data_IF_207205052666
#
_entry.id   IF_207205052666
#
_cell.length_a   1.000
_cell.length_b   1.000
_cell.length_c   1.000
_cell.angle_alpha   90.00
_cell.angle_beta   90.00
_cell.angle_gamma   90.00
#
_symmetry.space_group_name_H-M   'P 1'
#
loop_
_entity.id
_entity.type
_entity.pdbx_description
1 polymer ?
#
# COMPACT_ATOMS: atom_id res chain seq x y z
N UNK A 1 14.40 -28.25 9.33
CA UNK A 1 15.10 -27.02 9.19
C UNK A 1 14.83 -26.16 10.36
N UNK A 2 15.79 -25.34 10.89
CA UNK A 2 15.79 -24.07 11.87
C UNK A 2 14.42 -23.24 11.48
N UNK A 3 13.76 -22.58 12.03
CA UNK A 3 12.80 -21.62 11.75
C UNK A 3 13.39 -20.64 11.52
N UNK A 4 13.10 -19.48 10.64
CA UNK A 4 14.03 -18.25 10.38
C UNK A 4 12.62 -17.23 10.54
N UNK A 5 13.44 -16.13 11.38
CA UNK A 5 12.99 -15.13 12.06
C UNK A 5 13.62 -13.93 11.56
N UNK A 6 12.33 -13.21 11.11
CA UNK A 6 12.89 -11.94 10.75
C UNK A 6 12.13 -10.52 11.62
N UNK A 7 12.81 -9.60 12.27
CA UNK A 7 12.46 -8.58 12.39
C UNK A 7 11.85 -7.82 11.22
N UNK A 8 11.19 -6.94 10.72
CA UNK A 8 10.47 -6.05 10.01
C UNK A 8 10.21 -4.77 10.65
N UNK A 9 10.83 -3.56 9.98
CA UNK A 9 10.57 -2.52 10.60
C UNK A 9 10.09 -1.58 9.23
N UNK A 10 8.95 -0.47 9.66
CA UNK A 10 8.31 0.22 8.82
C UNK A 10 7.92 1.56 9.52
N UNK A 11 8.62 2.79 8.46
CA UNK A 11 8.30 3.76 9.01
C UNK A 11 8.37 4.86 7.65
N UNK A 12 7.87 4.60 6.82
CA UNK A 12 7.85 5.10 5.66
C UNK A 12 7.22 6.37 5.37
N UNK A 13 6.20 6.81 5.72
CA UNK A 13 5.34 7.67 5.74
C UNK A 13 4.64 8.27 7.14
N UNK A 14 3.79 7.64 7.93
CA UNK A 14 3.15 7.68 8.86
C UNK A 14 2.53 6.78 9.71
N UNK A 15 3.07 5.80 9.75
CA UNK A 15 3.26 4.56 10.63
C UNK A 15 4.06 3.95 11.59
N UNK A 16 4.71 4.15 12.35
CA UNK A 16 5.88 3.87 12.90
C UNK A 16 5.60 1.94 13.46
N UNK A 17 6.01 1.08 12.55
CA UNK A 17 5.75 -0.75 12.96
C UNK A 17 7.18 -1.12 12.82
N UNK A 18 6.61 -2.39 13.61
CA UNK A 18 7.95 -3.43 13.89
C UNK A 18 6.91 -4.67 13.76
N UNK A 19 7.50 -5.76 13.46
CA UNK A 19 6.93 -7.17 13.57
C UNK A 19 7.99 -8.22 13.45
N UNK A 20 7.45 -9.08 14.07
CA UNK A 20 7.97 -10.77 14.21
C UNK A 20 7.67 -11.49 12.96
N UNK A 21 8.39 -11.76 12.10
CA UNK A 21 7.73 -12.76 11.04
C UNK A 21 8.54 -13.71 10.71
N UNK A 22 7.75 -15.47 10.62
CA UNK A 22 8.52 -16.41 11.08
C UNK A 22 8.17 -17.29 9.87
N UNK A 23 9.72 -17.15 8.57
CA UNK A 23 9.61 -18.05 7.68
C UNK A 23 8.70 -17.49 6.68
N UNK A 24 8.91 -16.49 6.46
CA UNK A 24 8.10 -15.59 5.39
C UNK A 24 6.66 -15.59 5.10
N UNK A 25 5.79 -16.62 5.79
CA UNK A 25 4.64 -16.35 5.76
C UNK A 25 3.60 -16.47 7.30
N UNK A 26 4.56 -16.55 8.17
CA UNK A 26 3.82 -16.86 9.49
C UNK A 26 3.80 -15.07 10.63
N UNK A 27 3.20 -14.44 10.91
CA UNK A 27 2.86 -13.31 11.29
C UNK A 27 2.59 -13.46 12.68
N UNK A 28 4.26 -13.58 13.77
CA UNK A 28 4.28 -13.55 15.14
C UNK A 28 3.44 -12.62 16.02
N UNK A 29 3.89 -11.34 15.47
CA UNK A 29 3.87 -9.73 15.94
C UNK A 29 3.44 -9.03 14.66
N UNK A 30 2.63 -8.29 14.84
CA UNK A 30 2.33 -6.92 13.95
C UNK A 30 2.12 -5.35 14.96
N UNK A 31 3.00 -4.62 15.61
CA UNK A 31 2.65 -3.62 16.49
C UNK A 31 3.07 -2.21 15.39
N UNK A 32 1.58 -1.28 15.19
CA UNK A 32 1.30 -0.38 14.39
C UNK A 32 1.13 0.76 15.41
N UNK A 33 2.19 1.77 15.33
CA UNK A 33 1.70 3.42 15.89
C UNK A 33 1.59 3.62 14.72
N UNK A 34 0.02 4.24 15.03
CA UNK A 34 -0.19 5.47 13.57
C UNK A 34 -0.25 6.78 13.99
N UNK A 35 0.04 7.62 13.12
CA UNK A 35 -0.27 8.78 13.26
C UNK A 35 -1.12 9.47 12.72
N UNK A 36 -2.07 8.87 12.22
CA UNK A 36 -3.48 9.49 12.01
C UNK A 36 -3.89 10.43 12.25
N UNK A 37 -4.55 10.29 14.01
CA UNK A 37 -4.89 11.07 14.41
C UNK A 37 -4.07 12.50 14.67
N UNK A 38 -3.14 12.62 14.46
CA UNK A 38 -2.10 14.00 14.66
C UNK A 38 -2.26 14.61 13.13
N UNK A 39 -2.06 13.92 11.75
CA UNK A 39 -2.22 14.49 10.57
C UNK A 39 -3.40 14.71 10.26
N UNK A 40 -4.60 14.22 10.65
CA UNK A 40 -5.91 14.68 10.88
C UNK A 40 -6.37 15.97 11.09
N UNK A 41 -5.33 16.69 12.20
CA UNK A 41 -5.06 18.22 12.26
C UNK A 41 -4.76 18.80 11.14
N UNK A 42 -4.41 18.77 10.53
CA UNK A 42 -3.33 19.09 9.15
C UNK A 42 -4.27 19.05 7.75
N UNK A 43 -5.11 18.04 8.01
CA UNK A 43 -5.75 17.82 6.65
C UNK A 43 -4.68 16.71 5.80
N UNK A 44 -3.95 15.87 6.13
CA UNK A 44 -2.97 15.16 5.53
C UNK A 44 -1.35 14.90 6.32
N UNK A 45 -0.56 14.16 6.03
CA UNK A 45 0.85 14.38 6.77
C UNK A 45 1.32 15.19 6.31
N UNK A 46 2.14 15.70 7.19
CA UNK A 46 3.43 16.40 7.34
C UNK A 46 4.71 15.90 7.51
N UNK A 47 5.70 16.03 7.06
CA UNK A 47 7.06 14.98 7.17
C UNK A 47 7.48 15.43 8.27
N UNK A 48 7.89 16.76 8.50
CA UNK A 48 8.69 16.91 9.70
C UNK A 48 8.21 16.48 11.35
N UNK A 49 6.50 16.51 11.13
CA UNK A 49 5.69 15.88 12.59
C UNK A 49 6.01 14.11 12.28
N UNK A 50 5.99 13.72 11.12
CA UNK A 50 6.08 12.09 10.92
C UNK A 50 7.37 11.64 11.46
N UNK A 51 8.41 12.29 10.84
CA UNK A 51 9.84 12.36 11.30
C UNK A 51 9.84 12.20 13.04
N UNK A 52 9.44 13.14 13.78
CA UNK A 52 10.41 13.42 14.88
C UNK A 52 8.92 12.13 15.64
N UNK A 53 7.54 11.72 15.50
CA UNK A 53 7.03 10.70 15.98
C UNK A 53 7.71 9.63 15.99
N UNK A 54 8.40 9.40 14.66
CA UNK A 54 9.11 7.97 14.51
C UNK A 54 10.22 7.75 15.28
N UNK A 55 10.63 8.95 16.03
CA UNK A 55 11.95 8.85 16.95
C UNK A 55 11.37 8.57 18.06
N UNK A 56 10.44 8.75 18.43
CA UNK A 56 9.91 9.18 20.33
C UNK A 56 9.12 7.61 20.28
N UNK A 57 8.51 6.90 19.18
CA UNK A 57 7.72 5.64 19.03
C UNK A 57 8.73 4.27 18.97
N UNK A 58 9.84 3.92 18.11
CA UNK A 58 10.12 2.94 17.46
C UNK A 58 10.98 2.22 18.48
N UNK A 59 11.36 2.56 18.82
CA UNK A 59 12.32 1.81 20.47
C UNK A 59 11.01 0.83 20.73
N UNK A 60 9.57 1.60 21.07
CA UNK A 60 8.51 0.94 22.30
C UNK A 60 8.34 0.21 21.48
N UNK A 61 7.79 0.31 19.96
CA UNK A 61 6.84 -0.49 18.93
C UNK A 61 8.02 -1.59 18.15
N UNK A 62 8.93 -1.82 18.74
CA UNK A 62 9.81 -2.55 18.48
C UNK A 62 10.04 -3.78 19.46
N UNK A 63 10.01 -3.32 20.86
CA UNK A 63 10.16 -4.15 21.88
C UNK A 63 8.60 -4.49 22.18
N UNK A 64 7.69 -3.69 21.92
CA UNK A 64 6.27 -4.44 21.69
C UNK A 64 5.87 -5.74 20.75
N UNK A 65 6.78 -5.41 20.01
CA UNK A 65 6.83 -6.68 18.53
C UNK A 65 7.53 -7.73 18.94
N UNK A 66 8.83 -7.82 19.85
CA UNK A 66 9.27 -9.07 20.12
C UNK A 66 8.72 -9.66 21.57
N UNK A 67 7.63 -8.84 22.66
CA UNK A 67 7.31 -9.31 23.58
C UNK A 67 5.96 -9.72 23.12
N UNK A 68 5.15 -9.26 22.32
CA UNK A 68 3.82 -10.19 21.43
C UNK A 68 4.32 -11.82 21.11
N UNK A 69 5.75 -11.72 20.36
CA UNK A 69 6.01 -12.40 19.08
C UNK A 69 6.71 -13.66 19.95
N UNK A 70 6.75 -13.36 21.54
CA UNK A 70 7.58 -14.11 22.88
C UNK A 70 8.97 -14.83 22.23
N UNK A 71 9.58 -13.60 21.81
CA UNK A 71 11.31 -13.91 21.09
C UNK A 71 11.84 -12.72 21.63
N UNK A 72 13.53 -12.79 22.22
CA UNK A 72 14.19 -11.66 22.04
C UNK A 72 14.64 -11.49 20.56
N UNK A 73 15.99 -10.42 21.06
CA UNK A 73 16.97 -9.87 19.60
C UNK A 73 17.83 -11.29 19.16
N UNK A 74 18.13 -12.28 20.05
CA UNK A 74 18.96 -13.47 20.40
C UNK A 74 17.80 -14.29 19.30
N UNK A 75 17.10 -14.66 19.04
CA UNK A 75 16.36 -15.52 18.22
C UNK A 75 16.07 -15.12 16.54
N UNK A 76 16.84 -13.70 16.26
CA UNK A 76 15.89 -13.38 15.23
C UNK A 76 17.14 -13.35 14.27
N UNK A 77 17.21 -13.96 12.88
CA UNK A 77 17.70 -14.12 11.94
C UNK A 77 18.44 -13.06 10.98
N UNK A 78 17.22 -12.40 10.57
CA UNK A 78 17.75 -10.85 10.17
C UNK A 78 17.06 -9.84 10.46
N UNK A 79 17.30 -8.83 10.26
CA UNK A 79 16.67 -7.25 10.35
C UNK A 79 16.08 -6.50 9.04
N UNK A 80 14.98 -6.79 8.44
CA UNK A 80 14.56 -6.07 7.32
C UNK A 80 13.87 -4.90 7.65
N UNK A 81 14.37 -3.76 6.80
CA UNK A 81 13.61 -2.33 7.16
C UNK A 81 13.52 -1.38 5.73
N UNK A 82 11.80 -0.63 5.66
CA UNK A 82 11.63 -0.03 4.59
C UNK A 82 12.70 0.70 4.75
N UNK A 83 13.65 0.87 3.12
CA UNK A 83 14.21 2.25 2.56
C UNK A 83 14.17 3.15 1.90
N UNK A 84 12.72 2.60 1.17
CA UNK A 84 12.25 3.45 -0.26
C UNK A 84 11.14 2.66 -0.72
N UNK A 85 10.41 3.63 -1.54
CA UNK A 85 10.37 4.80 -1.49
C UNK A 85 9.97 5.27 0.13
N UNK A 86 9.68 6.71 -0.15
CA UNK A 86 8.64 7.44 1.24
C UNK A 86 9.21 8.71 1.84
N UNK A 87 8.58 8.99 2.95
CA UNK A 87 9.03 10.47 3.39
C UNK A 87 10.73 10.24 3.66
N UNK A 88 11.48 10.75 3.43
CA UNK A 88 13.00 10.78 3.76
C UNK A 88 13.29 10.74 5.42
N UNK A 89 12.59 11.86 6.06
CA UNK A 89 13.12 11.61 7.39
C UNK A 89 12.25 10.86 8.53
N UNK A 90 11.40 10.56 7.96
CA UNK A 90 11.04 8.90 8.33
C UNK A 90 11.64 7.89 8.19
N UNK A 91 11.80 7.89 6.38
CA UNK A 91 12.94 6.98 6.50
C UNK A 91 13.75 6.27 7.29
N UNK A 92 14.45 7.22 7.10
CA UNK A 92 16.06 7.92 7.98
C UNK A 92 16.15 7.51 9.26
N UNK A 93 15.01 7.03 10.01
CA UNK A 93 14.63 6.81 11.64
C UNK A 93 14.61 5.12 11.43
N UNK A 94 14.18 4.49 10.70
CA UNK A 94 13.50 3.34 10.48
C UNK A 94 15.26 2.71 10.19
N UNK A 95 15.54 3.04 9.09
CA UNK A 95 16.85 2.87 8.34
C UNK A 95 18.43 2.69 9.35
N UNK A 96 18.51 3.91 10.62
CA UNK A 96 19.09 4.08 11.94
C UNK A 96 19.14 3.35 12.57
N UNK A 97 17.79 2.98 13.01
CA UNK A 97 17.38 1.38 14.16
C UNK A 97 17.58 0.44 13.74
N UNK A 98 17.35 0.04 12.41
CA UNK A 98 17.92 -1.37 11.69
C UNK A 98 18.83 -1.47 11.51
N UNK A 99 20.17 -0.55 11.49
CA UNK A 99 21.65 -0.49 11.33
C UNK A 99 22.19 -0.45 12.31
N UNK A 100 22.09 -0.10 13.87
CA UNK A 100 21.74 -0.07 15.20
C UNK A 100 21.64 -1.49 15.38
N UNK A 101 20.47 -2.00 15.46
CA UNK A 101 20.08 -3.79 16.34
C UNK A 101 20.97 -4.35 15.43
N UNK A 102 21.03 -4.45 13.77
CA UNK A 102 21.68 -5.04 13.26
C UNK A 102 22.80 -5.27 13.34
N UNK A 103 24.16 -4.21 13.71
CA UNK A 103 25.53 -3.70 13.94
C UNK A 103 25.44 -4.04 15.53
N UNK A 104 24.82 -4.15 16.46
CA UNK A 104 25.35 -4.32 17.94
C UNK A 104 24.88 -6.27 18.15
N UNK A 105 24.14 -6.63 17.13
CA UNK A 105 24.13 -8.11 17.15
C UNK A 105 24.28 -8.55 16.02
N UNK A 106 25.49 -8.03 15.32
CA UNK A 106 26.30 -8.98 13.84
C UNK A 106 24.83 -10.07 13.38
N UNK A 107 24.18 -9.21 12.97
CA UNK A 107 22.38 -9.88 12.36
C UNK A 107 23.01 -9.39 10.77
N UNK A 108 22.35 -9.88 9.77
CA UNK A 108 22.41 -9.53 8.53
C UNK A 108 21.32 -8.49 8.27
N UNK A 109 21.68 -6.96 7.79
CA UNK A 109 20.43 -5.97 6.90
C UNK A 109 19.46 -6.48 5.73
N UNK A 110 18.70 -6.41 5.65
CA UNK A 110 17.99 -5.82 4.45
C UNK A 110 17.00 -4.91 3.76
N UNK A 111 17.85 -4.72 3.12
CA UNK A 111 17.06 -3.13 2.52
C UNK A 111 15.71 -3.63 2.09
N UNK A 112 14.63 -3.38 2.07
CA UNK A 112 12.95 -3.47 1.59
C UNK A 112 12.76 -2.32 0.69
N UNK A 113 12.28 -2.53 -0.23
CA UNK A 113 11.22 -1.53 -1.20
C UNK A 113 9.79 -1.69 -0.79
N UNK A 114 9.43 -0.40 -0.55
CA UNK A 114 8.35 -0.15 0.55
C UNK A 114 6.96 -1.12 -0.34
N UNK A 115 6.48 -0.75 -1.82
CA UNK A 115 5.71 -1.10 -2.86
C UNK A 115 5.80 -2.59 -2.91
N UNK A 116 7.25 -3.29 -2.80
CA UNK A 116 7.42 -4.39 -2.81
C UNK A 116 6.64 -5.28 -1.73
N UNK A 117 6.62 -4.43 -0.17
CA UNK A 117 5.90 -5.19 0.84
C UNK A 117 4.68 -5.11 0.78
N UNK A 118 4.08 -4.14 -0.12
CA UNK A 118 2.24 -3.86 -0.26
C UNK A 118 1.88 -5.50 -0.98
N UNK A 119 2.83 -5.67 -1.92
CA UNK A 119 2.76 -7.16 -2.80
C UNK A 119 2.97 -8.52 -1.83
N UNK A 120 3.79 -8.33 -0.87
CA UNK A 120 4.26 -9.32 -0.26
C UNK A 120 3.43 -9.81 0.60
N UNK A 121 2.38 -8.73 1.41
CA UNK A 121 1.21 -8.81 2.53
C UNK A 121 0.43 -10.07 2.02
N UNK A 122 0.37 -10.03 0.78
CA UNK A 122 -0.72 -11.33 0.02
C UNK A 122 -0.25 -12.61 0.74
N UNK A 123 1.00 -12.78 0.92
CA UNK A 123 1.28 -14.02 0.79
C UNK A 123 1.01 -14.54 2.31
N UNK A 124 1.24 -13.61 3.19
CA UNK A 124 0.37 -13.48 4.91
C UNK A 124 -0.48 -14.65 5.15
N UNK A 125 -1.65 -14.41 4.13
CA UNK A 125 -3.03 -14.93 4.30
C UNK A 125 -3.41 -15.84 3.01
N UNK A 126 -2.44 -16.46 1.94
CA UNK A 126 -2.72 -17.02 0.91
C UNK A 126 -1.22 -17.84 0.61
N UNK A 127 -1.08 -19.30 1.61
CA UNK A 127 0.01 -19.96 1.59
C UNK A 127 -0.02 -20.84 -0.36
N UNK A 128 -0.69 -20.69 -0.73
CA UNK A 128 -0.87 -21.24 -2.10
C UNK A 128 -0.70 -20.39 -2.91
N UNK A 129 -0.83 -19.12 -3.00
CA UNK A 129 -0.15 -18.00 -3.69
C UNK A 129 1.29 -17.90 -3.81
N UNK A 130 1.94 -18.27 -5.13
CA UNK A 130 3.47 -18.78 -5.67
C UNK A 130 3.47 -17.33 -7.56
N UNK A 131 4.57 -16.97 -7.23
CA UNK A 131 4.55 -16.07 -8.66
C UNK A 131 4.51 -17.30 -9.51
N UNK A 132 4.70 -17.54 -10.80
CA UNK A 132 4.03 -15.57 -11.38
C UNK A 132 2.29 -15.45 -11.38
N UNK A 133 2.05 -13.78 -10.92
CA UNK A 133 1.11 -13.60 -10.86
C UNK A 133 1.14 -12.00 -11.35
N UNK A 134 -0.26 -11.53 -11.51
CA UNK A 134 -0.66 -10.21 -12.05
C UNK A 134 -1.29 -8.99 -10.43
N UNK A 135 -0.81 -8.07 -10.59
CA UNK A 135 -0.98 -7.55 -8.82
C UNK A 135 -1.60 -6.00 -9.57
N UNK A 136 -2.51 -5.44 -9.01
CA UNK A 136 -2.87 -4.49 -9.36
C UNK A 136 -1.90 -3.62 -7.69
N UNK A 137 -1.14 -2.35 -7.74
CA UNK A 137 -0.90 -2.24 -6.52
C UNK A 137 -1.68 -0.73 -6.37
N UNK A 138 -2.49 -0.37 -5.28
CA UNK A 138 -3.02 0.49 -5.46
C UNK A 138 -2.98 1.09 -4.08
N UNK A 139 -2.52 2.42 -3.57
CA UNK A 139 -2.27 3.03 -2.53
C UNK A 139 -2.50 4.85 -2.57
N UNK A 140 -1.94 5.11 -1.02
CA UNK A 140 -2.26 6.86 -1.29
C UNK A 140 -1.46 7.39 -2.41
N UNK A 141 -0.10 7.06 -2.59
CA UNK A 141 0.87 7.47 -3.63
C UNK A 141 1.14 6.85 -4.39
N UNK A 142 1.04 5.55 -5.01
CA UNK A 142 1.22 4.74 -6.25
C UNK A 142 -0.07 4.20 -6.60
N UNK A 143 -0.17 4.09 -8.01
CA UNK A 143 -0.76 2.81 -8.61
C UNK A 143 -0.30 2.43 -9.60
N UNK A 144 -0.02 1.01 -9.75
CA UNK A 144 1.38 0.18 -10.48
C UNK A 144 0.46 -1.28 -10.88
N UNK A 145 0.71 -0.98 -11.87
CA UNK A 145 -0.25 -3.17 -12.21
C UNK A 145 1.08 -3.66 -13.02
N UNK A 146 1.65 -4.56 -12.06
CA UNK A 146 2.82 -5.28 -12.33
C UNK A 146 2.51 -7.17 -12.14
N UNK A 147 3.41 -7.73 -13.34
CA UNK A 147 3.58 -8.79 -13.13
C UNK A 147 4.88 -9.52 -12.12
N UNK A 148 4.37 -9.98 -11.13
CA UNK A 148 5.17 -10.71 -10.33
C UNK A 148 6.32 -11.91 -11.07
N UNK A 149 7.24 -11.93 -11.45
CA UNK A 149 7.64 -13.05 -11.90
C UNK A 149 8.16 -13.87 -10.83
N UNK A 150 8.66 -13.53 -9.82
CA UNK A 150 9.21 -14.24 -8.52
C UNK A 150 9.54 -13.35 -7.59
N UNK A 151 9.71 -13.86 -6.69
CA UNK A 151 9.90 -12.99 -5.08
C UNK A 151 10.90 -11.83 -5.30
N UNK A 152 10.40 -10.89 -5.04
CA UNK A 152 11.15 -9.57 -5.76
C UNK A 152 11.74 -9.40 -6.76
N UNK A 153 11.27 -9.75 -7.73
CA UNK A 153 11.16 -9.91 -9.43
C UNK A 153 9.73 -8.90 -9.63
N UNK A 154 9.76 -7.94 -10.43
CA UNK A 154 8.33 -7.20 -11.08
C UNK A 154 8.55 -6.36 -12.36
N UNK A 155 7.71 -6.81 -12.98
CA UNK A 155 7.65 -6.17 -14.78
C UNK A 155 6.73 -5.44 -14.34
N UNK A 156 6.78 -4.27 -14.53
CA UNK A 156 5.79 -2.72 -14.76
C UNK A 156 5.42 -2.81 -15.67
N UNK A 157 3.65 -3.04 -15.65
CA UNK A 157 2.73 -3.42 -17.18
C UNK A 157 2.45 -1.73 -17.35
N UNK A 158 1.71 -1.08 -16.07
CA UNK A 158 1.51 0.32 -16.24
C UNK A 158 1.53 0.83 -15.16
N UNK A 159 1.21 2.29 -14.75
CA UNK A 159 1.18 2.88 -13.19
C UNK A 159 0.33 3.96 -13.81
N UNK A 160 0.14 5.27 -12.66
CA UNK A 160 -0.33 6.24 -12.74
C UNK A 160 0.53 7.03 -13.49
N UNK A 161 0.05 8.30 -14.45
CA UNK A 161 0.91 9.09 -15.16
C UNK A 161 0.43 10.55 -14.48
N UNK A 162 -0.59 10.59 -13.57
CA UNK A 162 -0.58 11.66 -12.12
C UNK A 162 -0.98 11.29 -10.65
N UNK A 163 -2.33 11.98 -9.99
CA UNK A 163 -2.65 11.11 -9.49
C UNK A 163 -2.55 10.06 -9.18
N UNK A 164 -2.02 9.20 -7.79
CA UNK A 164 -2.62 8.18 -7.07
C UNK A 164 -3.72 7.78 -6.80
N UNK A 165 -4.46 6.68 -7.51
CA UNK A 165 -5.78 6.90 -6.92
C UNK A 165 -6.13 7.24 -5.56
N UNK A 166 -5.10 6.59 -4.22
CA UNK A 166 -6.04 7.30 -2.92
C UNK A 166 -5.92 8.37 -2.88
N UNK A 167 -4.63 8.69 -3.48
CA UNK A 167 -4.42 10.61 -3.18
C UNK A 167 -5.57 11.44 -4.28
N UNK A 168 -6.50 10.87 -4.98
CA UNK A 168 -7.48 11.35 -5.96
C UNK A 168 -9.06 11.33 -4.21
N UNK A 169 -8.37 10.06 -4.14
CA UNK A 169 -9.52 9.65 -2.94
C UNK A 169 -9.33 10.71 -1.77
N UNK A 170 -8.39 10.75 -1.04
CA UNK A 170 -8.19 11.88 0.12
C UNK A 170 -8.30 13.42 -0.75
N UNK A 171 -8.08 13.72 -1.90
CA UNK A 171 -8.29 14.84 -2.33
C UNK A 171 -9.98 15.23 -2.69
N UNK A 172 -10.98 14.03 -3.30
CA UNK A 172 -12.07 14.46 -3.18
C UNK A 172 -13.11 14.45 -2.06
N UNK A 173 -12.87 13.56 -0.79
CA UNK A 173 -13.02 13.64 0.25
C UNK A 173 -13.04 15.22 1.07
N UNK A 174 -12.26 15.68 0.92
CA UNK A 174 -11.55 16.78 1.34
C UNK A 174 -12.75 17.94 1.30
N UNK A 175 -12.85 17.64 -0.50
CA UNK A 175 -13.64 18.68 -1.67
C UNK A 175 -15.06 18.57 -0.92
N UNK A 176 -15.32 17.20 -1.02
CA UNK A 176 -17.25 16.52 -0.11
C UNK A 176 -17.18 16.99 1.12
N UNK A 177 -16.16 17.55 1.74
CA UNK A 177 -16.31 17.83 3.40
C UNK A 177 -16.19 16.63 4.26
N UNK A 178 -15.39 15.59 3.61
CA UNK A 178 -15.49 14.55 4.68
C UNK A 178 -13.86 14.79 5.85
N UNK A 179 -13.34 15.10 4.99
CA UNK A 179 -11.92 15.18 5.63
C UNK A 179 -11.08 13.83 5.65
N UNK A 180 -9.80 14.28 6.12
CA UNK A 180 -8.38 12.85 5.95
C UNK A 180 -8.87 11.81 6.87
N UNK A 181 -8.49 10.73 6.95
CA UNK A 181 -8.43 9.94 6.04
C UNK A 181 -9.66 9.99 5.04
N UNK A 182 -9.23 10.62 3.23
CA UNK A 182 -10.61 10.10 2.61
C UNK A 182 -10.74 8.36 2.15
N UNK A 183 -10.89 8.30 1.84
CA UNK A 183 -10.82 6.80 1.20
C UNK A 183 -11.49 5.61 2.01
N UNK A 184 -11.40 5.72 2.90
CA UNK A 184 -12.25 5.10 3.87
C UNK A 184 -14.39 5.77 4.47
N UNK A 185 -13.98 6.94 4.36
CA UNK A 185 -14.66 7.55 4.54
C UNK A 185 -15.54 7.87 3.10
N UNK A 186 -15.04 7.96 1.90
CA UNK A 186 -15.79 7.92 0.85
C UNK A 186 -16.33 6.29 0.69
N UNK A 187 -15.48 5.88 1.01
CA UNK A 187 -16.27 4.21 0.52
C UNK A 187 -17.43 3.98 1.92
N UNK A 188 -17.42 4.45 2.68
CA UNK A 188 -18.12 4.70 3.99
C UNK A 188 -19.64 5.19 3.31
N UNK A 189 -19.26 6.33 2.85
CA UNK A 189 -20.33 7.37 2.34
C UNK A 189 -21.54 6.74 1.03
N UNK A 190 -20.18 5.92 0.28
CA UNK A 190 -20.85 5.62 -1.25
C UNK A 190 -21.69 4.90 -0.83
N UNK A 191 -22.00 3.73 0.18
CA UNK A 191 -22.84 3.10 0.09
C UNK A 191 -24.29 3.50 0.32
N UNK A 192 -24.69 4.42 0.96
CA UNK A 192 -25.99 5.44 1.13
C UNK A 192 -26.24 5.81 -0.20
N UNK A 193 -25.25 6.28 -1.04
CA UNK A 193 -25.33 6.95 -2.42
C UNK A 193 -25.96 5.87 -3.84
N UNK A 194 -26.63 6.63 -4.73
CA UNK A 194 -26.59 5.89 -6.15
C UNK A 194 -25.09 5.98 -7.19
N UNK A 195 -24.18 5.17 -6.97
CA UNK A 195 -23.09 5.25 -8.40
C UNK A 195 -23.29 5.54 -9.45
N UNK A 196 -24.98 5.48 -10.13
CA UNK A 196 -24.91 6.13 -11.42
C UNK A 196 -25.66 7.40 -11.56
N UNK A 197 -25.64 8.22 -10.30
CA UNK A 197 -26.11 9.44 -10.41
C UNK A 197 -25.55 10.79 -10.99
N UNK A 198 -23.90 10.50 -11.20
CA UNK A 198 -23.63 11.11 -12.20
C UNK A 198 -22.37 10.47 -12.74
N UNK A 199 -22.44 10.82 -14.18
CA UNK A 199 -21.60 9.84 -15.32
C UNK A 199 -20.28 11.17 -14.69
N UNK A 200 -18.77 10.56 -13.96
CA UNK A 200 -17.65 11.19 -14.04
C UNK A 200 -17.08 10.28 -15.32
N UNK A 201 -15.85 11.04 -15.66
CA UNK A 201 -15.27 10.20 -16.69
C UNK A 201 -14.32 9.17 -16.09
N UNK A 202 -13.54 8.48 -17.31
CA UNK A 202 -12.69 6.88 -16.97
C UNK A 202 -11.94 7.56 -17.85
N UNK A 203 -10.90 7.95 -17.41
CA UNK A 203 -9.39 8.73 -18.36
C UNK A 203 -9.11 7.29 -18.85
N UNK A 204 -8.87 7.37 -20.31
CA UNK A 204 -8.31 6.47 -21.34
C UNK A 204 -6.70 7.24 -22.18
N UNK A 205 -5.74 7.05 -21.29
CA UNK A 205 -5.13 7.93 -21.35
C UNK A 205 -3.89 6.93 -22.36
N UNK A 206 -2.93 8.17 -23.13
CA UNK A 206 -1.39 7.40 -23.92
C UNK A 206 -1.74 5.96 -24.54
N UNK A 207 0.17 5.90 -25.18
CA UNK A 207 -0.21 4.73 -26.00
C UNK A 207 -0.45 3.34 -25.11
N UNK A 208 0.37 3.31 -23.71
CA UNK A 208 -0.24 2.08 -23.00
C UNK A 208 -1.43 1.98 -22.22
N UNK A 209 -1.88 0.94 -22.47
CA UNK A 209 -3.28 0.60 -21.99
C UNK A 209 -3.91 0.20 -20.71
N UNK A 210 -2.61 0.12 -20.03
CA UNK A 210 -2.50 -0.50 -18.59
C UNK A 210 -2.38 1.32 -17.85
N UNK A 211 -1.36 2.21 -18.72
CA UNK A 211 -1.71 3.37 -17.69
C UNK A 211 -2.97 3.92 -16.54
N UNK A 212 -2.45 4.57 -15.96
CA UNK A 212 -3.44 5.41 -14.86
C UNK A 212 -3.79 6.74 -15.07
N UNK A 213 -4.68 7.32 -15.07
CA UNK A 213 -4.96 8.39 -14.57
C UNK A 213 -6.54 9.14 -13.87
N UNK A 214 -5.84 9.47 -12.67
CA UNK A 214 -7.16 9.91 -11.67
C UNK A 214 -7.12 11.42 -11.09
N UNK A 215 -6.53 12.36 -12.31
CA UNK A 215 -6.43 13.57 -12.14
C UNK A 215 -7.80 14.35 -12.73
N UNK A 216 -8.33 13.76 -14.23
CA UNK A 216 -9.56 13.89 -14.87
C UNK A 216 -10.53 13.92 -13.82
N UNK A 217 -11.14 12.65 -13.22
CA UNK A 217 -11.86 12.27 -12.66
C UNK A 217 -12.01 13.47 -11.47
N UNK A 218 -10.89 13.57 -10.69
CA UNK A 218 -11.02 14.76 -9.45
C UNK A 218 -11.61 15.70 -9.95
N UNK A 219 -10.94 16.16 -10.96
CA UNK A 219 -11.29 17.76 -11.85
C UNK A 219 -12.89 17.84 -11.55
N UNK A 220 -13.30 16.20 -12.41
CA UNK A 220 -14.63 16.56 -12.77
C UNK A 220 -15.88 17.15 -11.85
N UNK A 221 -15.09 16.56 -10.43
CA UNK A 221 -16.16 16.22 -9.19
C UNK A 221 -15.84 17.78 -8.74
N UNK A 222 -14.59 18.05 -8.77
CA UNK A 222 -14.28 19.63 -8.25
C UNK A 222 -15.25 20.82 -9.23
N UNK A 223 -15.19 20.75 -10.71
CA UNK A 223 -16.06 21.58 -11.78
C UNK A 223 -17.52 21.08 -11.74
N UNK A 224 -17.91 19.97 -10.44
CA UNK A 224 -19.58 19.65 -10.80
C UNK A 224 -19.72 20.49 -9.11
N UNK A 225 -19.42 20.17 -8.23
CA UNK A 225 -19.20 20.97 -7.19
C UNK A 225 -19.37 22.52 -7.17
N UNK A 226 -18.41 23.36 -7.90
CA UNK A 226 -18.05 24.72 -8.07
C UNK A 226 -19.59 24.78 -9.40
N UNK A 227 -20.02 23.96 -9.88
CA UNK A 227 -21.27 24.38 -10.34
C UNK A 227 -22.55 24.58 -10.11
N UNK A 228 -22.62 22.83 -8.90
CA UNK A 228 -23.78 23.48 -7.98
C UNK A 228 -23.80 24.45 -7.49
N UNK A 229 -22.78 24.82 -6.65
CA UNK A 229 -22.47 26.18 -5.68
C UNK A 229 -22.79 27.43 -6.60
N UNK A 230 -22.13 27.73 -7.77
CA UNK A 230 -22.64 28.70 -8.75
C UNK A 230 -24.33 29.12 -9.24
N UNK A 231 -24.81 27.94 -9.12
CA UNK A 231 -26.35 27.93 -9.48
C UNK A 231 -27.16 28.22 -8.32
N UNK A 232 -26.66 27.74 -6.79
CA UNK A 232 -27.20 27.72 -5.78
C UNK A 232 -27.67 26.45 -5.38
N UNK A 233 -27.56 25.18 -6.08
CA UNK A 233 -27.94 24.19 -5.93
C UNK A 233 -27.63 23.02 -4.69
N UNK A 234 -28.06 22.44 -4.19
CA UNK A 234 -27.99 21.43 -3.27
C UNK A 234 -27.33 19.96 -4.04
N UNK A 235 -26.64 20.05 -3.52
CA UNK A 235 -25.52 18.87 -3.50
C UNK A 235 -25.98 16.92 -2.80
N UNK A 236 -26.32 16.34 -3.18
CA UNK A 236 -25.79 14.44 -2.74
C UNK A 236 -24.75 14.55 -2.34
N UNK A 237 -23.80 14.55 -1.34
CA UNK A 237 -22.89 13.96 -1.22
C UNK A 237 -22.22 12.16 -1.37
N UNK A 238 -23.69 11.77 -0.68
CA UNK A 238 -23.43 10.55 -1.28
C UNK A 238 -23.36 9.82 -2.43
N UNK A 239 -24.22 10.76 -3.67
CA UNK A 239 -24.11 10.32 -4.76
C UNK A 239 -22.78 10.77 -5.60
N UNK A 240 -22.19 11.87 -5.50
CA UNK A 240 -20.81 12.34 -5.32
C UNK A 240 -19.85 11.24 -5.01
N UNK A 241 -19.86 10.57 -3.43
CA UNK A 241 -19.45 9.53 -3.56
C UNK A 241 -19.08 8.37 -3.66
N UNK A 242 -20.28 8.09 -4.31
CA UNK A 242 -20.73 6.53 -5.12
C UNK A 242 -20.33 6.36 -6.43
N UNK A 243 -20.37 7.54 -7.18
CA UNK A 243 -20.54 7.94 -8.70
C UNK A 243 -19.04 7.90 -8.98
N UNK A 244 -17.80 8.70 -7.87
CA UNK A 244 -16.38 8.85 -7.64
C UNK A 244 -15.72 7.78 -7.80
N UNK A 245 -16.63 6.67 -6.67
CA UNK A 245 -15.63 5.68 -6.13
C UNK A 245 -16.00 4.93 -7.71
N UNK A 246 -17.06 4.33 -7.99
CA UNK A 246 -17.57 3.61 -9.84
C UNK A 246 -16.52 3.94 -10.43
N UNK A 247 -16.52 5.19 -10.76
CA UNK A 247 -15.55 5.37 -11.56
C UNK A 247 -13.91 5.13 -11.72
N UNK A 248 -13.41 5.52 -10.67
CA UNK A 248 -12.16 4.78 -10.23
C UNK A 248 -12.24 3.67 -9.72
N UNK A 249 -12.86 2.95 -9.12
CA UNK A 249 -13.04 1.26 -9.40
C UNK A 249 -13.34 0.90 -10.97
N UNK A 250 -14.17 1.01 -11.82
CA UNK A 250 -14.12 0.54 -13.11
C UNK A 250 -13.04 0.81 -14.08
N UNK A 251 -11.88 1.80 -13.89
CA UNK A 251 -10.60 1.48 -14.26
C UNK A 251 -9.87 1.01 -14.06
N UNK A 252 -9.85 0.67 -12.39
CA UNK A 252 -8.75 -0.31 -12.05
C UNK A 252 -9.29 -1.90 -12.56
N UNK A 253 -10.56 -2.13 -12.52
CA UNK A 253 -10.93 -3.58 -12.61
C UNK A 253 -10.23 -3.41 -14.38
N UNK A 254 -11.24 -2.27 -14.73
CA UNK A 254 -10.94 -2.70 -16.67
C UNK A 254 -9.55 -2.83 -17.00
N UNK A 255 -8.39 -2.46 -16.53
CA UNK A 255 -7.06 -2.14 -16.89
C UNK A 255 -6.51 -3.76 -16.29
N UNK A 256 -6.72 -4.32 -14.99
CA UNK A 256 -6.32 -5.42 -14.86
C UNK A 256 -6.40 -6.50 -15.44
N UNK A 257 -8.16 -6.69 -15.64
CA UNK A 257 -8.37 -7.18 -16.63
C UNK A 257 -7.94 -7.87 -17.48
N UNK A 258 -7.76 -6.71 -18.61
CA UNK A 258 -7.36 -6.44 -19.70
C UNK A 258 -5.76 -7.25 -19.54
N UNK A 259 -5.07 -6.83 -18.63
CA UNK A 259 -3.38 -7.13 -18.64
C UNK A 259 -3.71 -8.99 -17.94
N UNK A 260 -4.39 -9.28 -17.53
CA UNK A 260 -4.83 -10.30 -17.00
C UNK A 260 -4.92 -11.25 -18.41
N UNK A 261 -5.89 -11.07 -19.76
CA UNK A 261 -5.73 -11.05 -20.49
C UNK A 261 -4.81 -11.46 -21.43
N UNK A 262 -4.11 -10.13 -21.33
CA UNK A 262 -3.21 -9.91 -22.58
C UNK A 262 -1.94 -11.13 -22.46
N UNK A 263 -1.36 -11.05 -20.97
CA UNK A 263 -0.32 -12.01 -20.35
C UNK A 263 -0.75 -13.04 -20.05
N UNK A 264 -2.12 -13.32 -20.06
CA UNK A 264 -2.73 -15.30 -19.77
C UNK A 264 -2.49 -15.78 -17.96
N UNK A 265 -2.39 -14.42 -17.12
CA UNK A 265 -2.49 -14.28 -16.04
C UNK A 265 -3.42 -14.56 -15.95
N UNK A 266 -4.03 -15.94 -14.77
CA UNK A 266 -5.13 -16.44 -14.38
C UNK A 266 -4.96 -16.28 -12.82
N UNK A 267 -3.49 -16.02 -11.96
CA UNK A 267 -3.69 -15.74 -10.73
C UNK A 267 -3.61 -13.76 -10.29
N UNK A 268 -4.35 -13.22 -10.22
CA UNK A 268 -4.71 -11.71 -9.82
C UNK A 268 -4.99 -11.03 -8.17
N UNK A 269 -4.09 -10.36 -7.93
CA UNK A 269 -4.06 -9.64 -6.83
C UNK A 269 -4.06 -8.36 -6.20
N UNK A 270 -4.58 -8.32 -5.60
CA UNK A 270 -4.67 -6.24 -5.11
C UNK A 270 -3.69 -6.34 -3.63
N UNK A 271 -2.99 -5.33 -3.73
CA UNK A 271 -2.09 -4.39 -2.68
C UNK A 271 -2.10 -3.06 -2.76
N UNK A 272 -1.92 -2.93 -1.38
CA UNK A 272 -1.87 -1.45 -1.01
C UNK A 272 -3.07 -1.17 -0.07
N UNK A 273 -3.15 0.08 0.32
CA UNK A 273 -4.10 0.64 1.07
C UNK A 273 -5.44 0.65 0.54
N UNK A 274 -5.64 1.10 -0.43
CA UNK A 274 -6.92 1.05 -1.36
C UNK A 274 -7.18 -0.30 -1.69
N UNK A 275 -6.29 -1.08 -1.76
CA UNK A 275 -6.69 -2.63 -1.93
C UNK A 275 -7.79 -2.94 -0.64
N UNK A 276 -7.95 -2.14 0.21
CA UNK A 276 -9.00 -2.28 1.28
C UNK A 276 -9.89 -1.93 1.22
N UNK A 277 -10.83 -1.07 0.39
CA UNK A 277 -11.81 -0.51 -0.08
C UNK A 277 -12.91 -1.76 -0.83
N UNK A 278 -14.05 -1.27 -0.21
CA UNK A 278 -15.10 -2.54 -0.28
C UNK A 278 -15.89 -2.53 -1.77
N UNK A 279 -15.83 -1.44 -2.47
CA UNK A 279 -16.66 -1.65 -3.76
C UNK A 279 -15.60 -2.37 -4.93
N UNK A 280 -13.62 -1.96 -4.77
CA UNK A 280 -12.71 -2.69 -5.33
C UNK A 280 -13.00 -4.13 -5.00
N UNK A 281 -13.28 -4.56 -4.12
CA UNK A 281 -12.81 -5.68 -3.60
C UNK A 281 -13.75 -6.32 -4.46
N UNK A 282 -15.07 -6.00 -4.35
CA UNK A 282 -16.50 -6.62 -4.82
C UNK A 282 -16.36 -7.15 -6.12
N UNK A 283 -15.98 -5.83 -6.75
CA UNK A 283 -15.78 -5.83 -8.16
C UNK A 283 -14.69 -7.05 -9.09
N UNK A 284 -13.42 -6.46 -8.30
CA UNK A 284 -12.54 -7.00 -8.92
C UNK A 284 -12.76 -8.74 -8.39
N UNK A 285 -13.56 -9.23 -7.54
CA UNK A 285 -13.56 -10.66 -7.34
C UNK A 285 -14.43 -11.17 -8.29
N UNK A 286 -15.84 -10.42 -8.62
CA UNK A 286 -16.73 -10.70 -9.36
C UNK A 286 -15.94 -11.13 -11.20
N UNK A 287 -15.14 -9.66 -10.87
CA UNK A 287 -14.42 -9.67 -12.57
C UNK A 287 -13.76 -11.35 -12.92
N UNK A 288 -13.19 -11.46 -11.77
CA UNK A 288 -12.01 -12.48 -11.75
C UNK A 288 -12.79 -14.02 -11.56
N UNK A 289 -13.76 -13.73 -10.87
CA UNK A 289 -15.06 -14.92 -11.01
C UNK A 289 -15.41 -15.34 -12.42
N UNK A 290 -16.02 -14.37 -13.03
CA UNK A 290 -16.46 -14.85 -14.18
C UNK A 290 -15.68 -14.92 -15.43
N UNK A 291 -14.33 -14.90 -15.27
CA UNK A 291 -13.02 -15.49 -15.95
C UNK A 291 -12.61 -16.55 -15.92
N UNK A 292 -13.16 -16.99 -14.26
CA UNK A 292 -12.00 -18.71 -13.95
C UNK A 292 -10.81 -18.17 -13.67
N UNK A 293 -10.12 -17.00 -13.04
CA UNK A 293 -9.25 -16.48 -12.52
C UNK A 293 -9.19 -16.48 -10.88
N UNK A 294 -8.32 -16.99 -10.21
CA UNK A 294 -8.08 -16.85 -8.80
C UNK A 294 -7.89 -15.55 -8.75
N UNK A 295 -8.21 -14.61 -7.50
CA UNK A 295 -8.35 -14.15 -6.69
C UNK A 295 -7.64 -14.26 -5.83
N UNK A 296 -7.24 -12.82 -5.09
CA UNK A 296 -6.00 -12.77 -3.57
C UNK A 296 -6.05 -11.47 -3.35
N UNK A 297 -6.48 -11.20 -1.88
CA UNK A 297 -6.20 -10.07 -1.30
C UNK A 297 -5.92 -10.02 -0.04
N UNK A 298 -5.16 -9.47 0.57
CA UNK A 298 -4.60 -9.06 2.00
C UNK A 298 -6.06 -8.79 2.67
N UNK A 299 -6.35 -9.08 4.11
CA UNK A 299 -6.46 -8.40 4.85
C UNK A 299 -6.61 -7.06 5.21
N UNK A 300 -8.21 -6.41 5.56
CA UNK A 300 -7.66 -4.77 5.56
C UNK A 300 -6.22 -4.53 6.56
N UNK A 301 -6.14 -5.32 7.20
CA UNK A 301 -4.97 -4.87 8.40
C UNK A 301 -3.77 -4.77 7.14
N UNK A 302 -3.64 -5.62 6.52
CA UNK A 302 -2.41 -5.89 5.66
C UNK A 302 -2.09 -4.92 4.69
N UNK A 303 -3.37 -4.13 4.32
CA UNK A 303 -3.40 -3.23 3.22
C UNK A 303 -2.87 -2.22 3.58
N UNK A 304 -2.80 -1.49 5.06
CA UNK A 304 -2.42 -0.49 5.08
C UNK A 304 -0.63 -0.73 5.11
N UNK A 305 -0.18 0.51 5.81
CA UNK A 305 1.32 0.35 5.85
C UNK A 305 1.40 -0.03 7.22
N UNK A 306 2.46 -1.99 7.11
CA UNK A 306 2.43 -2.23 8.61
C UNK A 306 4.13 -3.21 8.49
N UNK A 307 4.65 -3.48 9.19
CA UNK A 307 5.57 -4.42 9.23
C UNK A 307 5.58 -5.77 9.05
N UNK A 308 4.72 -6.48 9.18
CA UNK A 308 5.13 -7.69 8.57
C UNK A 308 4.95 -7.37 7.32
N UNK A 309 4.61 -6.64 6.66
CA UNK A 309 4.55 -6.89 4.93
C UNK A 309 5.76 -6.96 4.54
N UNK A 310 6.66 -5.97 5.49
CA UNK A 310 8.08 -5.62 5.11
C UNK A 310 8.97 -6.60 5.97
N UNK A 311 8.79 -7.25 7.03
CA UNK A 311 9.58 -8.89 7.86
C UNK A 311 9.20 -9.71 6.33
N UNK A 312 8.15 -9.91 5.86
CA UNK A 312 7.78 -11.16 4.56
C UNK A 312 8.64 -10.70 3.45
N UNK A 313 8.90 -9.68 3.11
CA UNK A 313 9.52 -9.10 1.99
C UNK A 313 11.03 -9.55 1.79
N UNK A 314 11.40 -8.61 3.44
CA UNK A 314 12.69 -9.32 3.55
C UNK A 314 13.20 -10.74 3.78
N UNK A 315 12.21 -11.85 4.18
CA UNK A 315 12.64 -12.51 4.07
C UNK A 315 12.92 -13.77 2.93
N UNK A 316 12.66 -13.39 2.08
CA UNK A 316 12.18 -13.32 0.06
C UNK A 316 13.46 -12.97 -0.11
N UNK A 317 13.74 -12.06 -0.06
CA UNK A 317 15.39 -11.79 -0.01
C UNK A 317 16.55 -12.07 0.61
N UNK A 318 16.31 -12.35 1.99
CA UNK A 318 17.48 -12.77 2.85
C UNK A 318 17.42 -14.53 2.46
N UNK A 319 16.56 -15.10 2.02
CA UNK A 319 17.14 -16.48 1.28
C UNK A 319 17.18 -16.19 0.12
N UNK A 320 17.30 -15.48 -0.83
CA UNK A 320 17.98 -15.21 -2.34
C UNK A 320 19.48 -14.66 -1.76
N UNK A 321 19.94 -14.30 -0.47
CA UNK A 321 21.25 -13.65 -0.77
C UNK A 321 21.43 -12.54 -0.69
N UNK A 322 20.27 -11.76 -0.13
CA UNK A 322 20.27 -10.37 -0.59
C UNK A 322 21.21 -9.59 0.96
N UNK A 323 22.11 -9.00 1.14
CA UNK A 323 22.38 -8.36 2.48
C UNK A 323 23.31 -7.25 1.81
N UNK A 324 22.75 -6.13 2.66
CA UNK A 324 22.92 -4.72 2.48
C UNK A 324 24.15 -4.27 3.84
N UNK A 325 24.91 -3.77 3.37
CA UNK A 325 25.96 -2.89 3.79
C UNK A 325 25.71 -1.76 4.54
N UNK A 326 26.29 -1.18 5.65
CA UNK A 326 26.45 -0.11 6.67
C UNK A 326 25.87 1.32 5.94
N UNK A 327 25.84 1.18 4.55
CA UNK A 327 26.01 1.73 3.94
C UNK A 327 24.71 2.34 3.03
N UNK A 328 23.46 1.62 3.65
CA UNK A 328 22.03 1.13 3.07
C UNK A 328 21.40 2.82 3.73
N UNK A 329 20.82 3.73 2.92
CA UNK A 329 20.56 4.53 3.35
C UNK A 329 18.81 5.28 2.84
N UNK A 330 18.25 6.10 3.44
CA UNK A 330 17.00 6.14 2.70
C UNK A 330 17.18 6.84 1.14
N UNK A 331 16.19 5.94 0.04
CA UNK A 331 15.68 6.62 -1.29
C UNK A 331 14.62 6.83 -1.50
N UNK A 332 13.90 8.06 -0.97
CA UNK A 332 12.52 8.74 -0.87
C UNK A 332 11.86 8.42 -2.40
N UNK A 333 12.27 8.30 -3.73
CA UNK A 333 12.13 8.13 -4.58
C UNK A 333 12.36 6.87 -5.56
N UNK A 334 12.72 5.70 -4.59
CA UNK A 334 12.98 4.73 -4.87
C UNK A 334 12.04 3.77 -6.10
N UNK A 335 12.72 3.82 -7.45
CA UNK A 335 11.16 3.24 -8.40
C UNK A 335 11.02 1.49 -8.10
N UNK A 336 10.13 0.97 -8.18
CA UNK A 336 9.50 -0.31 -7.82
C UNK A 336 10.97 -0.97 -9.15
N UNK A 337 11.63 -2.24 -8.72
CA UNK A 337 12.38 -3.00 -9.73
C UNK A 337 13.91 -2.15 -9.17
N UNK A 338 13.70 -1.12 -8.68
CA UNK A 338 15.41 -0.55 -8.22
C UNK A 338 15.91 -1.51 -6.95
N UNK A 339 16.96 -1.33 -6.85
CA UNK A 339 17.69 -1.64 -5.13
C UNK A 339 19.30 -1.19 -5.25
#
# INVERSE_FOLDING_TARGET
MKDTLILGIESSCDETAASVVKNGRTVLSNVISSQIEIHKLYGGVVPEIAARNHIERINQVIQEALDEANVTLDDIEAIGVTYGPGLVGALLVGVAEAKAIAYARNLPLVGVHHIEGHVSANYIEHPDLEPPFLCAIVSGGHTHLVIVKDYGQFEILGRTRDDAAGEAFDKVARAIGLGYPGGPKIDKLAKEGNPDAIEFPRAKIGENPYDFSFSGVKSAVLNYLNGAKMKGEEVNRADIAASFQKAVVDVLVEHTMQAAADFGMKKVAIAGGVASNGALRTAMEKACAERGYKFYRPSPIFCTDNAAMIGVAAYYEYIRGTRHSWDLNAVPNLKLGER
#
